data_IF_055168550004
#
_entry.id   IF_055168550004
#
_cell.length_a   1.000
_cell.length_b   1.000
_cell.length_c   1.000
_cell.angle_alpha   90.00
_cell.angle_beta   90.00
_cell.angle_gamma   90.00
#
_symmetry.space_group_name_H-M   'P 1'
#
loop_
_entity.id
_entity.type
_entity.pdbx_description
1 polymer ?
#
# COMPACT_ATOMS: atom_id res chain seq x y z
N UNK A 1 -22.01 -20.48 -14.70
CA UNK A 1 -21.08 -20.61 -13.75
C UNK A 1 -19.64 -20.68 -14.29
N UNK A 2 -19.09 -21.21 -15.15
CA UNK A 2 -17.69 -21.20 -15.73
C UNK A 2 -17.17 -19.86 -16.05
N UNK A 3 -17.72 -19.04 -17.00
CA UNK A 3 -17.29 -17.84 -17.25
C UNK A 3 -17.44 -16.55 -15.65
N UNK A 4 -18.35 -16.99 -14.32
CA UNK A 4 -18.11 -16.62 -13.65
C UNK A 4 -16.68 -17.01 -12.69
N UNK A 5 -16.11 -17.95 -12.44
CA UNK A 5 -15.59 -18.65 -11.89
C UNK A 5 -14.27 -17.93 -12.46
N UNK A 6 -13.83 -18.27 -13.82
CA UNK A 6 -13.52 -17.55 -14.67
C UNK A 6 -12.83 -16.06 -13.68
N UNK A 7 -13.83 -15.08 -14.22
CA UNK A 7 -13.77 -13.73 -13.77
C UNK A 7 -13.40 -13.80 -12.39
N UNK A 8 -13.24 -14.68 -11.76
CA UNK A 8 -12.71 -14.56 -10.11
C UNK A 8 -10.95 -14.86 -9.83
N UNK A 9 -11.06 -16.20 -10.96
CA UNK A 9 -9.35 -16.46 -11.19
C UNK A 9 -8.80 -15.62 -11.39
N UNK A 10 -9.17 -14.63 -12.27
CA UNK A 10 -8.69 -12.99 -12.88
C UNK A 10 -8.41 -12.35 -11.81
N UNK A 11 -9.32 -11.93 -11.31
CA UNK A 11 -9.53 -11.34 -10.06
C UNK A 11 -8.68 -11.84 -8.91
N UNK A 12 -8.47 -12.48 -8.33
CA UNK A 12 -7.36 -13.23 -7.86
C UNK A 12 -6.03 -12.62 -8.03
N UNK A 13 -6.00 -13.09 -9.47
CA UNK A 13 -4.63 -12.68 -10.31
C UNK A 13 -4.52 -11.59 -10.17
N UNK A 14 -4.94 -10.75 -10.79
CA UNK A 14 -4.70 -9.07 -10.88
C UNK A 14 -4.57 -8.46 -9.37
N UNK A 15 -5.28 -9.12 -8.53
CA UNK A 15 -5.48 -8.09 -7.23
C UNK A 15 -4.48 -8.83 -6.42
N UNK A 16 -4.17 -10.29 -6.45
CA UNK A 16 -3.06 -10.78 -5.37
C UNK A 16 -1.98 -11.39 -5.82
N UNK A 17 -1.95 -12.32 -6.82
CA UNK A 17 -0.96 -12.38 -7.22
C UNK A 17 -0.31 -11.72 -8.32
N UNK A 18 -0.67 -10.51 -9.29
CA UNK A 18 0.47 -9.81 -9.47
C UNK A 18 1.23 -8.90 -8.90
N UNK A 19 0.86 -8.14 -7.85
CA UNK A 19 1.17 -7.28 -7.02
C UNK A 19 2.01 -8.23 -5.98
N UNK A 20 1.74 -8.97 -5.48
CA UNK A 20 2.78 -10.23 -4.37
C UNK A 20 4.23 -10.36 -5.53
N UNK A 21 3.77 -10.68 -7.14
CA UNK A 21 4.70 -11.20 -7.61
C UNK A 21 5.79 -10.00 -7.92
N UNK A 22 4.84 -8.21 -7.91
CA UNK A 22 5.98 -7.00 -8.45
C UNK A 22 6.56 -7.18 -6.56
N UNK A 23 5.62 -7.20 -5.87
CA UNK A 23 6.72 -6.93 -4.40
C UNK A 23 7.64 -7.95 -4.02
N UNK A 24 8.16 -9.00 -4.92
CA UNK A 24 8.89 -10.11 -4.64
C UNK A 24 10.84 -9.59 -5.70
N UNK A 25 9.42 -8.91 -6.76
CA UNK A 25 10.73 -8.87 -7.56
C UNK A 25 11.76 -7.14 -6.64
N UNK A 26 10.57 -6.44 -5.71
CA UNK A 26 11.31 -5.19 -5.39
C UNK A 26 11.81 -5.09 -3.62
N UNK A 27 11.24 -6.51 -3.40
CA UNK A 27 11.76 -6.92 -1.45
C UNK A 27 13.40 -6.87 -1.53
N UNK A 28 14.59 -6.87 -2.80
CA UNK A 28 15.76 -6.95 -2.25
C UNK A 28 16.08 -5.62 -1.82
N UNK A 29 15.64 -4.64 -1.97
CA UNK A 29 15.56 -3.22 -1.39
C UNK A 29 15.68 -3.19 -0.11
N UNK A 30 14.75 -3.85 0.75
CA UNK A 30 14.25 -3.78 2.22
C UNK A 30 15.47 -5.07 2.97
N UNK A 31 15.74 -4.42 4.08
CA UNK A 31 16.63 -5.32 5.16
C UNK A 31 15.72 -6.66 5.34
N UNK A 32 16.89 -7.27 5.40
CA UNK A 32 16.67 -8.68 6.03
C UNK A 32 15.47 -8.95 6.73
N UNK A 33 15.25 -8.01 7.85
CA UNK A 33 14.08 -8.42 8.95
C UNK A 33 12.89 -7.98 8.52
N UNK A 34 13.26 -7.36 7.67
CA UNK A 34 11.85 -6.18 7.17
C UNK A 34 11.14 -7.10 6.00
N UNK A 35 11.70 -7.94 5.23
CA UNK A 35 11.00 -8.71 4.51
C UNK A 35 9.70 -10.27 5.26
N UNK A 36 8.99 -9.27 5.24
CA UNK A 36 8.09 -10.01 6.00
C UNK A 36 7.28 -10.42 4.42
N UNK A 37 5.96 -11.01 5.07
CA UNK A 37 5.09 -11.50 3.04
C UNK A 37 4.26 -9.59 3.36
N UNK A 38 4.02 -9.43 4.40
CA UNK A 38 2.90 -8.46 4.61
C UNK A 38 3.51 -7.25 3.90
N UNK A 39 4.92 -7.12 4.43
CA UNK A 39 5.68 -5.77 3.53
C UNK A 39 6.00 -6.13 2.09
N UNK A 40 6.04 -7.27 1.63
CA UNK A 40 6.06 -7.19 0.14
C UNK A 40 5.09 -7.50 -0.48
N UNK A 41 3.98 -7.65 0.07
CA UNK A 41 2.55 -7.07 -0.26
C UNK A 41 2.38 -5.71 -0.67
N UNK A 42 2.55 -5.22 0.62
CA UNK A 42 2.37 -3.61 0.74
C UNK A 42 3.40 -2.91 -0.82
N UNK A 43 4.56 -3.03 -0.41
CA UNK A 43 5.59 -2.73 -1.63
C UNK A 43 5.03 -3.24 -2.95
N UNK A 44 4.22 -4.28 -3.05
CA UNK A 44 4.01 -4.95 -4.64
C UNK A 44 2.78 -3.91 -4.86
N UNK A 45 1.41 -3.52 -3.98
CA UNK A 45 1.03 -2.45 -4.24
C UNK A 45 1.43 -0.87 -4.81
N UNK A 46 2.25 -0.39 -3.91
CA UNK A 46 2.68 0.56 -3.98
C UNK A 46 3.25 0.67 -5.46
N UNK A 47 4.20 0.30 -5.92
CA UNK A 47 4.58 -0.19 -7.22
C UNK A 47 3.58 -0.07 -8.32
N UNK A 48 2.96 -1.21 -8.28
CA UNK A 48 1.76 -1.62 -8.88
C UNK A 48 0.82 -0.31 -9.03
N UNK A 49 0.49 0.62 -8.08
CA UNK A 49 -0.23 1.76 -8.52
C UNK A 49 0.75 2.36 -9.03
N UNK A 50 2.02 3.32 -8.77
CA UNK A 50 2.84 4.02 -9.65
C UNK A 50 3.12 3.54 -10.39
N UNK A 51 3.10 2.39 -11.19
CA UNK A 51 3.47 1.88 -12.39
C UNK A 51 2.11 2.62 -13.09
N UNK A 52 0.51 2.31 -12.52
CA UNK A 52 -0.53 2.69 -13.14
C UNK A 52 -0.82 4.12 -13.79
N UNK A 53 0.01 5.18 -12.03
CA UNK A 53 0.19 6.19 -12.73
C UNK A 53 1.17 7.21 -14.13
N UNK A 54 2.21 6.20 -14.37
CA UNK A 54 3.09 6.52 -15.00
C UNK A 54 2.45 6.72 -16.62
N UNK A 55 1.49 5.41 -16.35
CA UNK A 55 0.95 5.21 -18.12
C UNK A 55 -0.08 6.03 -18.28
N UNK A 56 -1.05 6.08 -16.84
CA UNK A 56 -2.90 6.42 -17.56
C UNK A 56 -2.29 8.05 -17.77
N UNK A 57 -1.58 8.82 -16.96
CA UNK A 57 -1.27 10.01 -17.42
C UNK A 57 -1.36 10.26 -18.45
N UNK A 58 0.13 10.03 -18.82
CA UNK A 58 0.66 10.20 -20.45
C UNK A 58 -0.85 9.56 -21.34
N UNK A 59 -1.25 8.82 -21.45
CA UNK A 59 -2.59 8.09 -22.22
C UNK A 59 -3.58 9.25 -22.30
N UNK A 60 -3.90 9.75 -20.75
CA UNK A 60 -4.89 10.08 -20.75
C UNK A 60 -4.91 11.83 -21.91
N UNK A 61 -2.82 12.64 -21.68
CA UNK A 61 -3.12 13.41 -22.08
C UNK A 61 -3.00 13.35 -23.97
N UNK A 62 -2.26 12.07 -23.84
CA UNK A 62 -2.00 12.23 -25.74
C UNK A 62 -3.00 11.25 -26.57
N UNK A 63 -4.39 10.39 -25.86
CA UNK A 63 -5.16 10.44 -26.77
C UNK A 63 -6.00 10.51 -26.47
N UNK A 64 -7.01 11.15 -27.90
CA UNK A 64 -8.35 11.56 -27.47
C UNK A 64 -9.22 10.44 -27.84
N UNK A 65 -8.67 9.60 -28.69
CA UNK A 65 -9.83 8.35 -29.19
C UNK A 65 -8.92 6.99 -28.63
N UNK A 66 -9.65 6.13 -27.75
CA UNK A 66 -9.85 4.72 -27.28
C UNK A 66 -8.90 5.13 -26.51
N UNK A 67 -8.50 6.17 -25.53
CA UNK A 67 -7.78 6.79 -24.57
C UNK A 67 -7.08 5.09 -23.48
N UNK A 68 -8.85 5.14 -22.96
CA UNK A 68 -8.86 3.68 -22.18
C UNK A 68 -8.16 2.27 -22.65
N UNK A 69 -8.64 2.33 -24.19
CA UNK A 69 -7.57 0.82 -24.44
C UNK A 69 -6.29 0.66 -24.19
N UNK A 70 -6.16 1.69 -25.31
CA UNK A 70 -4.43 2.03 -25.18
C UNK A 70 -3.98 2.07 -23.38
N UNK A 71 -4.27 2.76 -22.64
CA UNK A 71 -3.99 2.54 -20.88
C UNK A 71 -4.36 0.98 -20.59
N UNK A 72 -4.99 0.18 -20.59
CA UNK A 72 -5.17 -1.00 -20.32
C UNK A 72 -4.25 -1.78 -20.82
N UNK A 73 -4.23 -1.68 -22.13
CA UNK A 73 -2.90 -2.72 -23.08
C UNK A 73 -1.41 -2.15 -22.67
N UNK A 74 -0.81 -1.01 -22.40
CA UNK A 74 0.24 -0.52 -22.06
C UNK A 74 0.52 -0.78 -20.48
N UNK A 75 -0.61 -0.91 -19.82
CA UNK A 75 -0.60 -1.19 -18.06
C UNK A 75 -0.81 -2.87 -17.82
N UNK A 76 -1.41 -3.49 -18.54
CA UNK A 76 -1.31 -4.89 -18.48
C UNK A 76 -0.38 -5.34 -19.06
N UNK A 77 0.38 -5.24 -20.01
CA UNK A 77 2.25 -5.30 -20.49
C UNK A 77 3.19 -5.33 -19.48
N UNK A 78 2.80 -3.57 -19.20
CA UNK A 78 4.21 -3.43 -17.99
C UNK A 78 4.08 -4.67 -16.62
N UNK A 79 2.77 -4.56 -16.10
CA UNK A 79 2.76 -5.41 -14.84
C UNK A 79 2.57 -6.99 -15.26
N UNK A 80 2.61 -7.40 -16.57
CA UNK A 80 2.98 -8.76 -16.75
C UNK A 80 4.80 -9.11 -16.89
N UNK A 81 4.92 -7.84 -17.16
CA UNK A 81 6.91 -8.11 -17.35
C UNK A 81 7.10 -7.97 -15.79
N UNK A 82 6.45 -7.23 -14.71
CA UNK A 82 7.19 -7.37 -13.64
C UNK A 82 6.99 -8.24 -13.12
N UNK A 83 5.40 -8.29 -13.26
CA UNK A 83 5.42 -9.71 -12.21
C UNK A 83 6.08 -11.30 -12.89
N UNK A 84 6.56 -11.22 -14.21
CA UNK A 84 7.56 -12.31 -14.82
C UNK A 84 8.61 -12.02 -14.46
N UNK A 85 9.27 -10.92 -14.26
CA UNK A 85 10.54 -11.00 -13.63
C UNK A 85 10.49 -10.89 -11.93
N UNK A 86 9.38 -10.73 -11.44
CA UNK A 86 9.53 -11.24 -9.82
C UNK A 86 9.42 -13.22 -9.55
N UNK A 87 8.55 -13.34 -10.24
CA UNK A 87 8.57 -14.60 -10.90
C UNK A 87 9.66 -15.35 -11.30
N UNK A 88 10.42 -14.98 -12.20
CA UNK A 88 12.21 -15.24 -12.39
C UNK A 88 13.52 -15.42 -10.97
N UNK A 89 12.74 -14.39 -10.02
CA UNK A 89 13.77 -13.46 -9.35
C UNK A 89 12.97 -15.01 -8.13
N UNK A 90 11.87 -15.25 -7.95
CA UNK A 90 11.37 -16.03 -7.03
C UNK A 90 12.07 -17.48 -6.88
N UNK A 91 11.70 -18.03 -8.55
CA UNK A 91 12.89 -19.04 -8.85
C UNK A 91 13.82 -18.82 -8.73
N UNK A 92 14.67 -18.19 -8.75
CA UNK A 92 16.20 -18.03 -8.69
C UNK A 92 16.43 -18.82 -7.07
N UNK A 93 15.62 -17.40 -6.72
CA UNK A 93 16.00 -17.49 -4.61
C UNK A 93 16.19 -18.99 -4.63
N UNK A 94 14.64 -19.70 -4.60
CA UNK A 94 14.07 -21.36 -4.33
C UNK A 94 15.15 -21.70 -4.53
N UNK A 95 16.13 -21.70 -5.76
CA UNK A 95 16.85 -23.02 -6.28
C UNK A 95 18.62 -22.74 -5.84
N UNK A 96 18.70 -21.26 -5.77
CA UNK A 96 19.91 -21.24 -4.81
C UNK A 96 20.03 -21.27 -3.45
N UNK A 97 18.92 -21.16 -2.62
CA UNK A 97 18.50 -21.05 -0.96
C UNK A 97 17.79 -22.26 -0.58
N UNK A 98 17.00 -23.18 -1.84
CA UNK A 98 16.32 -24.18 -1.01
C UNK A 98 14.76 -23.74 -1.02
N UNK A 99 13.89 -24.94 -0.86
CA UNK A 99 12.56 -24.63 -1.14
C UNK A 99 12.19 -24.30 0.21
N UNK A 100 11.97 -22.98 1.07
CA UNK A 100 11.67 -22.65 2.02
C UNK A 100 11.19 -21.40 1.96
N UNK A 101 9.73 -20.92 2.86
CA UNK A 101 9.74 -19.85 2.87
C UNK A 101 10.35 -19.20 3.18
N UNK A 102 11.12 -18.99 4.63
CA UNK A 102 12.75 -18.56 5.07
C UNK A 102 13.66 -18.01 4.26
N UNK A 103 13.65 -18.41 2.96
CA UNK A 103 14.62 -18.37 2.05
C UNK A 103 14.19 -17.29 0.98
N UNK A 104 13.10 -16.74 0.98
CA UNK A 104 12.15 -15.67 0.16
C UNK A 104 12.04 -14.64 1.20
N UNK A 105 11.63 -14.88 2.27
CA UNK A 105 11.03 -14.22 3.33
C UNK A 105 11.67 -14.66 4.72
N UNK A 106 13.11 -13.66 4.92
CA UNK A 106 13.78 -14.26 6.06
C UNK A 106 12.97 -13.16 7.43
N UNK A 107 12.15 -12.24 7.05
CA UNK A 107 11.45 -11.45 8.00
C UNK A 107 10.50 -12.24 9.05
N UNK A 108 10.30 -13.44 8.42
CA UNK A 108 8.95 -14.72 8.97
C UNK A 108 9.48 -15.78 9.76
N UNK A 109 11.26 -15.24 10.07
CA UNK A 109 12.01 -15.92 11.53
C UNK A 109 10.90 -15.95 12.72
N UNK A 110 11.12 -17.03 13.21
CA UNK A 110 10.26 -17.14 14.81
C UNK A 110 11.87 -17.27 15.53
N UNK A 111 11.42 -16.73 16.92
CA UNK A 111 12.16 -16.85 17.83
C UNK A 111 12.22 -17.98 18.37
N UNK A 112 13.49 -19.08 18.34
CA UNK A 112 13.43 -20.05 19.07
C UNK A 112 13.99 -20.31 20.17
N UNK A 113 13.25 -21.45 20.89
CA UNK A 113 13.88 -21.52 22.68
C UNK A 113 15.30 -21.12 22.80
N UNK A 114 16.21 -21.59 22.13
CA UNK A 114 17.99 -21.50 21.87
C UNK A 114 18.16 -19.14 22.00
N UNK A 115 17.55 -18.86 21.07
CA UNK A 115 17.46 -17.61 21.16
C UNK A 115 16.88 -16.98 21.57
N UNK A 116 16.21 -17.30 22.45
CA UNK A 116 15.77 -16.20 23.93
C UNK A 116 16.79 -16.94 24.82
N UNK A 117 17.04 -17.64 24.95
CA UNK A 117 17.85 -18.14 26.40
C UNK A 117 19.10 -17.84 25.88
N UNK A 118 19.87 -17.48 24.57
CA UNK A 118 20.97 -16.74 24.43
C UNK A 118 21.32 -15.37 25.12
N UNK A 119 22.28 -15.35 25.22
CA UNK A 119 22.54 -13.47 25.88
C UNK A 119 22.78 -12.75 24.56
N UNK A 120 23.19 -13.62 23.86
CA UNK A 120 23.82 -13.19 22.43
C UNK A 120 23.07 -13.01 21.76
N UNK A 121 21.94 -13.23 21.27
CA UNK A 121 20.51 -13.02 20.47
C UNK A 121 19.59 -12.25 20.50
N UNK A 122 19.42 -11.03 19.94
CA UNK A 122 18.89 -9.83 20.31
C UNK A 122 17.22 -10.43 19.85
N UNK A 123 16.63 -11.40 20.50
CA UNK A 123 14.97 -11.66 20.19
C UNK A 123 13.37 -11.24 19.42
N UNK A 124 14.42 -9.75 19.99
CA UNK A 124 13.62 -8.33 18.94
C UNK A 124 13.25 -8.06 17.99
N UNK A 125 14.45 -8.67 17.13
CA UNK A 125 14.46 -9.00 15.75
C UNK A 125 13.69 -10.31 15.14
N UNK A 126 12.62 -10.97 15.84
CA UNK A 126 11.92 -12.06 15.40
C UNK A 126 10.62 -12.01 15.84
N UNK A 127 9.88 -13.02 15.08
CA UNK A 127 8.66 -12.93 15.92
C UNK A 127 8.52 -14.05 16.52
N UNK A 128 7.67 -13.15 17.78
CA UNK A 128 7.29 -14.40 19.08
C UNK A 128 6.78 -15.45 18.72
N UNK A 129 6.33 -17.01 19.53
CA UNK A 129 5.07 -17.42 19.45
C UNK A 129 4.13 -16.83 20.26
N UNK A 130 2.93 -16.71 19.25
CA UNK A 130 1.74 -16.36 20.21
C UNK A 130 0.88 -16.87 21.61
N UNK A 131 0.58 -16.51 22.39
CA UNK A 131 0.12 -17.50 24.18
C UNK A 131 -1.54 -17.81 23.57
N UNK A 132 -1.56 -19.33 24.14
CA UNK A 132 -3.16 -19.68 23.62
C UNK A 132 -4.36 -18.71 23.43
N UNK A 133 -3.94 -17.80 24.62
CA UNK A 133 -4.96 -16.07 24.78
C UNK A 133 -5.05 -15.68 23.56
N UNK A 134 -3.12 -15.04 22.83
CA UNK A 134 -2.92 -14.45 22.15
C UNK A 134 -4.02 -14.86 20.36
N UNK A 135 -3.90 -15.75 20.65
CA UNK A 135 -4.13 -16.56 19.70
C UNK A 135 -5.97 -16.63 19.47
N UNK A 136 -6.56 -16.38 20.44
CA UNK A 136 -7.95 -16.49 20.70
C UNK A 136 -8.60 -14.93 20.50
N UNK A 137 -7.27 -13.71 20.79
CA UNK A 137 -7.67 -12.72 20.14
C UNK A 137 -7.25 -12.36 19.01
N UNK A 138 -6.56 -13.01 17.87
CA UNK A 138 -6.47 -12.87 16.60
C UNK A 138 -7.74 -13.47 15.98
N UNK A 139 -8.09 -14.64 16.62
CA UNK A 139 -9.62 -15.39 16.01
C UNK A 139 -11.01 -14.38 16.01
N UNK A 140 -11.13 -13.69 17.42
CA UNK A 140 -11.90 -12.31 17.72
C UNK A 140 -11.38 -11.20 16.15
N UNK A 141 -10.53 -10.88 16.17
CA UNK A 141 -10.07 -9.86 15.19
C UNK A 141 -10.09 -10.34 13.80
N UNK A 142 -9.64 -11.60 13.29
CA UNK A 142 -10.13 -12.12 12.09
C UNK A 142 -12.07 -12.51 12.30
N UNK A 143 -12.63 -12.79 12.85
CA UNK A 143 -14.17 -12.61 12.77
C UNK A 143 -14.66 -11.34 12.59
N UNK A 144 -14.08 -10.04 13.32
CA UNK A 144 -14.93 -8.50 12.94
C UNK A 144 -14.00 -7.99 11.77
N UNK A 145 -13.07 -8.53 11.05
CA UNK A 145 -12.42 -8.52 9.85
C UNK A 145 -13.77 -9.20 8.39
N UNK A 146 -13.96 -10.38 8.94
CA UNK A 146 -14.41 -11.23 8.08
C UNK A 146 -15.92 -10.77 8.27
N UNK A 147 -16.89 -9.96 9.50
CA UNK A 147 -17.81 -9.34 9.34
C UNK A 147 -18.03 -8.12 8.58
N UNK A 148 -16.91 -6.96 8.91
CA UNK A 148 -17.14 -6.10 8.23
C UNK A 148 -17.09 -6.31 6.89
N UNK A 149 -15.85 -7.20 6.12
CA UNK A 149 -16.33 -7.95 4.76
C UNK A 149 -17.64 -8.35 3.91
N UNK A 150 -18.10 -9.26 4.68
CA UNK A 150 -19.53 -9.42 4.51
C UNK A 150 -20.29 -8.02 4.35
N UNK A 151 -20.35 -7.02 5.72
CA UNK A 151 -21.17 -6.44 5.78
C UNK A 151 -21.16 -5.20 4.70
N UNK A 152 -19.98 -4.99 4.06
CA UNK A 152 -19.74 -4.16 3.37
C UNK A 152 -20.08 -4.48 1.84
N UNK A 153 -20.24 -5.76 2.07
CA UNK A 153 -21.16 -6.35 0.45
C UNK A 153 -22.39 -6.72 0.47
N UNK A 154 -22.90 -6.53 1.63
CA UNK A 154 -24.02 -7.30 1.56
C UNK A 154 -24.94 -6.37 1.76
N UNK A 155 -24.77 -4.95 2.80
CA UNK A 155 -25.58 -4.08 3.30
C UNK A 155 -25.26 -2.86 2.05
N UNK A 156 -26.01 -2.58 1.26
CA UNK A 156 -25.99 -0.92 0.25
C UNK A 156 -26.20 0.28 1.59
N UNK A 157 -25.40 1.05 0.73
CA UNK A 157 -24.62 2.21 1.47
C UNK A 157 -25.02 3.18 0.42
N UNK A 158 -25.94 4.21 0.66
CA UNK A 158 -26.10 5.17 -0.77
C UNK A 158 -24.82 6.14 -0.26
N UNK A 159 -23.87 6.60 -1.16
CA UNK A 159 -23.41 7.70 -1.34
C UNK A 159 -23.36 8.62 -2.34
N UNK A 160 -23.45 10.11 -2.03
CA UNK A 160 -23.69 10.97 -3.22
C UNK A 160 -22.08 10.78 -4.29
N UNK A 161 -21.20 10.56 -4.03
CA UNK A 161 -19.65 10.14 -4.18
C UNK A 161 -19.88 9.39 -5.64
N UNK A 162 -20.69 8.29 -5.54
CA UNK A 162 -21.07 7.22 -6.79
C UNK A 162 -21.10 7.39 -7.77
N UNK A 163 -21.93 8.49 -7.87
CA UNK A 163 -22.57 9.55 -8.99
C UNK A 163 -21.07 9.81 -10.01
N UNK A 164 -20.16 10.10 -9.11
CA UNK A 164 -18.49 10.18 -9.70
C UNK A 164 -17.79 9.29 -10.14
N UNK A 165 -17.41 8.99 -8.91
CA UNK A 165 -16.47 7.52 -9.11
C UNK A 165 -16.80 6.09 -9.55
N UNK A 166 -17.85 5.73 -9.31
CA UNK A 166 -18.45 4.50 -9.74
C UNK A 166 -18.93 4.62 -11.24
N UNK A 167 -19.27 5.50 -12.15
CA UNK A 167 -19.85 6.21 -12.82
C UNK A 167 -18.78 6.59 -14.02
N UNK A 168 -17.86 7.34 -14.03
CA UNK A 168 -16.43 7.64 -14.31
C UNK A 168 -16.24 6.41 -14.34
N UNK A 169 -15.37 5.48 -13.40
CA UNK A 169 -14.97 4.26 -13.80
C UNK A 169 -16.07 3.13 -14.71
N UNK A 170 -17.19 3.14 -14.89
CA UNK A 170 -18.10 2.80 -15.76
C UNK A 170 -17.89 3.43 -17.34
N UNK A 171 -17.78 4.60 -17.29
CA UNK A 171 -17.81 5.38 -19.01
C UNK A 171 -16.38 4.87 -18.88
N UNK A 172 -15.55 5.09 -18.61
CA UNK A 172 -14.40 4.55 -19.34
C UNK A 172 -13.72 2.75 -19.68
N UNK A 173 -14.61 2.10 -18.68
CA UNK A 173 -15.07 0.57 -19.66
C UNK A 173 -16.25 0.74 -20.61
N UNK A 174 -17.26 1.15 -20.84
CA UNK A 174 -18.15 1.18 -21.80
C UNK A 174 -17.93 2.34 -23.08
N UNK A 175 -17.80 3.05 -22.91
CA UNK A 175 -17.37 4.10 -24.18
C UNK A 175 -15.98 4.16 -23.93
N UNK A 176 -15.16 3.91 -23.54
CA UNK A 176 -13.68 3.64 -24.27
C UNK A 176 -12.74 4.91 -23.80
N UNK A 177 -13.38 5.93 -22.73
CA UNK A 177 -12.93 7.30 -22.47
C UNK A 177 -11.90 7.82 -21.85
N UNK A 178 -11.43 8.74 -21.37
CA UNK A 178 -10.55 8.80 -20.06
C UNK A 178 -11.07 10.49 -19.16
N UNK A 179 -11.64 10.67 -18.42
CA UNK A 179 -12.21 11.92 -17.73
C UNK A 179 -12.91 12.95 -18.62
N UNK A 180 -13.48 12.71 -20.12
CA UNK A 180 -14.25 13.38 -21.49
C UNK A 180 -15.27 13.16 -21.79
N UNK A 181 -16.04 12.44 -20.45
CA UNK A 181 -17.96 12.60 -20.37
C UNK A 181 -17.89 12.78 -18.83
N UNK A 182 -18.46 14.00 -18.68
CA UNK A 182 -19.28 14.43 -17.24
C UNK A 182 -19.99 13.19 -16.89
N UNK A 183 -20.18 12.64 -15.81
CA UNK A 183 -20.04 11.49 -14.93
C UNK A 183 -22.05 11.76 -14.65
N UNK A 184 -22.31 13.13 -14.17
CA UNK A 184 -23.31 13.65 -14.14
C UNK A 184 -24.54 13.57 -14.94
N UNK A 185 -24.00 13.96 -15.69
CA UNK A 185 -24.93 14.25 -16.92
C UNK A 185 -24.93 13.42 -17.78
N UNK A 186 -24.39 12.63 -18.33
CA UNK A 186 -23.48 11.77 -19.40
C UNK A 186 -23.42 12.48 -21.09
N UNK A 187 -22.98 14.23 -20.54
CA UNK A 187 -22.40 14.69 -21.53
C UNK A 187 -21.06 14.79 -21.72
N UNK A 188 -20.49 15.55 -23.45
CA UNK A 188 -19.20 16.22 -22.93
C UNK A 188 -18.60 16.80 -22.35
N UNK A 189 -17.62 16.42 -21.74
CA UNK A 189 -17.05 17.73 -21.45
C UNK A 189 -15.50 17.90 -21.64
N UNK A 190 -15.39 19.13 -21.40
CA UNK A 190 -13.53 19.56 -21.33
C UNK A 190 -12.87 18.80 -20.18
N UNK A 191 -11.67 18.17 -20.63
CA UNK A 191 -10.68 17.96 -19.80
C UNK A 191 -10.89 18.14 -18.12
N UNK A 192 -11.77 17.41 -17.21
CA UNK A 192 -11.46 17.82 -15.87
C UNK A 192 -10.08 17.50 -14.93
N UNK A 193 -9.40 18.29 -15.22
CA UNK A 193 -8.21 18.17 -14.83
C UNK A 193 -8.12 18.10 -13.30
N UNK A 194 -8.73 18.12 -12.32
CA UNK A 194 -8.99 18.26 -11.07
C UNK A 194 -9.59 16.44 -10.59
N UNK A 195 -9.85 16.08 -11.63
CA UNK A 195 -10.11 14.49 -11.20
C UNK A 195 -9.40 13.60 -12.02
N UNK A 196 -8.76 14.06 -13.25
CA UNK A 196 -8.20 13.64 -14.30
C UNK A 196 -7.11 12.91 -13.72
N UNK A 197 -6.09 13.88 -12.98
CA UNK A 197 -4.93 13.01 -12.58
C UNK A 197 -4.89 12.13 -11.11
N UNK A 198 -6.17 11.81 -11.07
CA UNK A 198 -6.68 11.18 -10.29
C UNK A 198 -7.64 10.07 -10.57
N UNK A 199 -5.93 9.28 -11.13
CA UNK A 199 -6.32 8.03 -11.67
C UNK A 199 -6.83 6.49 -11.29
N UNK A 200 -7.61 6.93 -10.25
CA UNK A 200 -7.90 5.78 -9.05
C UNK A 200 -9.29 5.07 -9.87
N UNK A 201 -10.37 5.94 -10.52
CA UNK A 201 -11.05 5.78 -11.05
C UNK A 201 -11.24 4.81 -12.71
N UNK A 202 -9.91 5.04 -13.06
CA UNK A 202 -9.61 4.57 -14.57
C UNK A 202 -8.72 2.99 -14.42
N UNK A 203 -8.04 2.95 -12.90
CA UNK A 203 -7.37 1.58 -12.31
C UNK A 203 -8.44 0.54 -11.98
N UNK A 204 -9.70 1.18 -11.35
CA UNK A 204 -10.85 0.21 -11.03
C UNK A 204 -11.71 -0.29 -12.33
N UNK A 205 -11.49 0.76 -13.52
CA UNK A 205 -12.12 0.32 -14.74
C UNK A 205 -11.20 -1.02 -15.54
N UNK A 206 -9.62 -1.12 -15.29
CA UNK A 206 -9.24 -1.48 -15.62
C UNK A 206 -9.05 -2.98 -14.81
N UNK A 207 -9.41 -2.74 -13.70
CA UNK A 207 -9.39 -4.61 -13.04
C UNK A 207 -11.10 -4.71 -13.65
N UNK A 208 -12.13 -4.25 -13.92
CA UNK A 208 -13.33 -4.50 -14.36
C UNK A 208 -13.19 -5.13 -15.95
N UNK A 209 -12.72 -4.28 -16.76
CA UNK A 209 -12.03 -5.15 -17.79
C UNK A 209 -11.69 -6.01 -18.12
N UNK A 210 -9.88 -5.87 -17.43
CA UNK A 210 -9.38 -7.37 -17.27
C UNK A 210 -10.26 -8.84 -16.38
N UNK A 211 -10.97 -8.48 -16.13
CA UNK A 211 -11.47 -9.57 -15.95
C UNK A 211 -13.32 -9.97 -16.30
N UNK A 212 -13.29 -8.87 -16.84
CA UNK A 212 -14.70 -8.89 -17.65
C UNK A 212 -16.00 -9.03 -16.90
N UNK A 213 -15.77 -8.27 -15.80
CA UNK A 213 -16.62 -7.65 -15.01
C UNK A 213 -16.99 -6.44 -14.98
N UNK A 214 -18.60 -5.89 -14.58
CA UNK A 214 -18.86 -4.68 -14.61
C UNK A 214 -18.52 -3.58 -13.69
N UNK A 215 -17.74 -2.73 -13.67
CA UNK A 215 -17.17 -1.83 -12.65
C UNK A 215 -18.04 -1.51 -11.27
N UNK A 216 -19.44 -1.66 -11.69
CA UNK A 216 -20.10 -0.95 -10.29
C UNK A 216 -20.02 -2.16 -9.49
N UNK A 217 -19.94 -3.62 -10.06
CA UNK A 217 -19.16 -4.95 -8.95
C UNK A 217 -18.18 -4.28 -8.86
N UNK A 218 -17.28 -4.31 -8.99
CA UNK A 218 -15.95 -4.08 -8.80
C UNK A 218 -15.95 -3.01 -7.42
N UNK A 219 -16.26 -1.95 -7.82
CA UNK A 219 -16.38 -1.59 -6.57
C UNK A 219 -17.11 -1.57 -5.70
N UNK A 220 -18.25 -1.92 -5.35
CA UNK A 220 -18.75 -1.95 -4.37
C UNK A 220 -18.87 -3.17 -3.52
N UNK A 221 -18.15 -4.50 -4.52
CA UNK A 221 -18.14 -5.92 -3.79
C UNK A 221 -16.40 -6.49 -3.97
N UNK A 222 -15.88 -5.82 -5.13
CA UNK A 222 -14.33 -6.71 -5.00
C UNK A 222 -13.43 -5.52 -3.88
N UNK A 223 -13.76 -4.33 -4.45
CA UNK A 223 -12.84 -3.37 -3.53
C UNK A 223 -12.71 -2.99 -1.90
N UNK A 224 -13.99 -3.71 -1.44
CA UNK A 224 -13.99 -3.58 0.08
C UNK A 224 -13.27 -4.61 0.49
N UNK A 225 -13.38 -5.84 -0.58
CA UNK A 225 -13.06 -6.95 0.18
C UNK A 225 -11.73 -6.73 0.34
N UNK A 226 -10.84 -6.48 -0.59
CA UNK A 226 -9.50 -5.94 -0.90
C UNK A 226 -8.60 -5.01 0.21
N UNK A 227 -9.48 -3.81 0.12
CA UNK A 227 -9.20 -2.36 0.95
C UNK A 227 -8.80 -2.57 2.10
N UNK A 228 -10.30 -3.50 2.99
CA UNK A 228 -10.43 -3.67 4.64
C UNK A 228 -9.09 -4.50 4.70
N UNK A 229 -8.87 -5.92 4.29
CA UNK A 229 -7.75 -6.43 4.63
C UNK A 229 -6.26 -5.52 4.79
N UNK A 230 -6.08 -4.87 3.79
CA UNK A 230 -5.02 -4.52 3.37
C UNK A 230 -4.86 -2.79 4.26
N UNK A 231 -5.74 -2.67 4.71
CA UNK A 231 -5.57 -0.95 5.46
C UNK A 231 -5.25 -2.04 7.03
N UNK A 232 -5.85 -3.11 6.96
CA UNK A 232 -5.67 -3.57 8.80
C UNK A 232 -4.12 -4.31 8.81
N UNK A 233 -3.54 -4.98 7.47
CA UNK A 233 -2.15 -5.51 7.56
C UNK A 233 -0.93 -4.17 7.38
N UNK A 234 -1.75 -3.12 7.23
CA UNK A 234 -0.89 -2.23 7.07
C UNK A 234 -0.60 -1.66 9.17
N UNK A 235 -1.70 -1.85 9.25
CA UNK A 235 -1.96 -1.58 11.27
C UNK A 235 -1.17 -2.66 12.40
N UNK A 236 -1.18 -3.49 11.26
CA UNK A 236 -0.21 -4.73 11.74
C UNK A 236 0.97 -4.80 11.96
N UNK A 237 1.67 -4.03 10.72
CA UNK A 237 2.90 -3.78 10.80
C UNK A 237 3.57 -2.62 11.65
N UNK A 238 2.39 -1.31 12.12
CA UNK A 238 2.36 -0.28 12.92
C UNK A 238 2.85 -1.04 14.41
N UNK A 239 1.74 -2.16 14.39
CA UNK A 239 1.26 -2.92 15.58
C UNK A 239 2.98 -3.25 15.78
N UNK A 240 3.66 -3.90 14.84
CA UNK A 240 4.48 -4.85 15.46
C UNK A 240 5.90 -3.95 15.41
N UNK A 241 5.87 -2.37 15.03
CA UNK A 241 6.84 -1.34 15.52
C UNK A 241 6.21 -1.05 17.15
N UNK A 242 5.28 -0.66 16.99
CA UNK A 242 4.59 0.19 18.45
C UNK A 242 4.97 -1.11 19.44
N UNK A 243 4.73 -2.28 19.36
CA UNK A 243 4.33 -3.18 20.75
C UNK A 243 5.43 -4.71 20.36
N UNK A 244 6.69 -4.51 19.77
CA UNK A 244 8.07 -5.13 19.36
C UNK A 244 8.52 -5.80 20.61
N UNK A 245 8.47 -4.73 21.55
CA UNK A 245 8.76 -6.17 23.16
C UNK A 245 7.71 -7.05 23.81
N UNK A 246 6.45 -6.60 23.08
CA UNK A 246 5.18 -7.88 23.80
C UNK A 246 4.15 -7.48 22.43
N UNK A 247 4.66 -8.46 21.77
CA UNK A 247 3.58 -8.39 20.36
C UNK A 247 2.77 -9.79 20.70
N UNK A 248 1.91 -10.42 22.24
CA UNK A 248 1.06 -10.50 22.45
C UNK A 248 -0.07 -9.83 22.30
N UNK A 249 0.37 -8.85 22.68
CA UNK A 249 -0.76 -7.68 22.54
C UNK A 249 -0.97 -6.72 21.19
N UNK A 250 -0.25 -7.13 20.04
CA UNK A 250 -0.28 -7.05 18.71
C UNK A 250 -2.20 -7.01 18.47
N UNK A 251 -2.86 -8.64 18.58
CA UNK A 251 -4.09 -8.73 18.24
C UNK A 251 -4.73 -7.73 19.22
N UNK A 252 -4.67 -7.56 20.18
CA UNK A 252 -5.71 -6.57 21.22
C UNK A 252 -5.63 -5.42 20.44
N UNK A 253 -4.17 -4.63 20.35
CA UNK A 253 -4.33 -3.49 19.11
C UNK A 253 -5.28 -3.51 17.91
N UNK A 254 -4.90 -4.45 17.57
CA UNK A 254 -6.18 -4.85 16.48
C UNK A 254 -7.31 -4.97 16.67
N UNK A 255 -8.02 -5.55 17.52
CA UNK A 255 -9.39 -5.72 18.10
C UNK A 255 -9.85 -4.18 18.26
N UNK A 256 -9.13 -3.38 19.06
CA UNK A 256 -9.81 -2.02 19.37
C UNK A 256 -9.49 -0.92 17.86
N UNK A 257 -8.03 -1.06 17.19
CA UNK A 257 -8.51 -0.61 15.59
C UNK A 257 -9.78 -0.84 14.94
N UNK A 258 -10.13 -2.01 14.96
CA UNK A 258 -11.09 -2.61 14.52
C UNK A 258 -12.54 -2.09 14.54
N UNK A 259 -12.84 -2.01 16.65
CA UNK A 259 -13.62 -1.28 16.83
C UNK A 259 -14.35 0.25 16.94
N UNK A 260 -12.68 0.93 17.03
CA UNK A 260 -12.79 2.15 16.18
C UNK A 260 -13.69 2.57 15.40
N UNK A 261 -13.02 1.64 14.11
CA UNK A 261 -13.60 1.77 12.58
C UNK A 261 -15.20 1.48 12.52
N UNK A 262 -15.07 0.33 13.02
CA UNK A 262 -16.72 -0.02 13.16
C UNK A 262 -17.46 0.96 13.50
N UNK A 263 -17.24 1.63 14.86
CA UNK A 263 -18.29 2.67 15.41
C UNK A 263 -18.00 3.76 15.57
N UNK A 264 -17.03 4.39 14.64
CA UNK A 264 -16.68 5.93 14.41
C UNK A 264 -17.11 6.66 13.44
N UNK A 265 -18.76 6.11 13.00
CA UNK A 265 -20.03 6.64 12.62
C UNK A 265 -20.73 8.05 13.23
N UNK A 266 -19.67 8.86 13.51
CA UNK A 266 -19.82 10.32 14.41
C UNK A 266 -20.69 11.32 13.10
N UNK A 267 -19.70 11.04 11.67
CA UNK A 267 -20.13 11.93 11.05
C UNK A 267 -19.72 11.00 9.54
N UNK A 268 -20.76 12.01 8.38
CA UNK A 268 -19.97 11.27 6.93
C UNK A 268 -18.72 11.39 6.81
N UNK A 269 -17.56 12.48 7.26
CA UNK A 269 -16.72 13.13 6.90
C UNK A 269 -15.47 11.94 7.64
N UNK A 270 -16.08 11.31 8.75
CA UNK A 270 -14.98 10.64 9.41
C UNK A 270 -14.20 9.29 8.93
N UNK A 271 -12.95 8.89 9.04
CA UNK A 271 -12.40 8.01 8.26
C UNK A 271 -12.73 6.91 8.85
N UNK A 272 -13.37 6.43 9.18
CA UNK A 272 -14.11 5.21 9.80
C UNK A 272 -15.68 5.48 9.27
N UNK A 273 -16.43 6.07 8.84
CA UNK A 273 -17.10 6.33 7.99
C UNK A 273 -17.30 5.71 6.45
N UNK A 274 -15.52 6.57 6.30
CA UNK A 274 -15.17 6.67 4.91
C UNK A 274 -14.61 4.95 4.78
N UNK A 275 -14.10 4.43 5.50
CA UNK A 275 -13.42 3.21 5.49
C UNK A 275 -14.61 1.96 5.69
N UNK A 276 -15.62 1.72 5.58
CA UNK A 276 -16.92 0.92 5.60
C UNK A 276 -17.68 1.17 4.41
N UNK A 277 -18.30 2.48 4.20
CA UNK A 277 -19.34 2.19 3.28
C UNK A 277 -18.63 3.26 2.26
N UNK A 278 -17.44 3.52 2.38
CA UNK A 278 -17.05 4.54 0.69
C UNK A 278 -15.71 3.81 0.27
N UNK A 279 -15.12 2.59 0.33
CA UNK A 279 -13.73 2.15 0.15
C UNK A 279 -13.57 2.36 -0.75
N UNK A 280 -14.26 2.32 -2.59
CA UNK A 280 -13.70 2.47 -3.54
C UNK A 280 -13.25 3.91 -3.73
N UNK A 281 -13.41 5.01 -3.12
CA UNK A 281 -13.17 6.27 -2.96
C UNK A 281 -11.79 6.42 -2.44
N UNK A 282 -11.34 7.45 -3.92
CA UNK A 282 -9.96 7.74 -3.59
C UNK A 282 -9.28 8.82 -1.60
N UNK A 283 -10.14 9.01 -1.79
CA UNK A 283 -10.46 10.03 -0.15
C UNK A 283 -10.29 8.66 0.61
N UNK A 284 -11.06 7.64 0.51
CA UNK A 284 -10.73 6.78 1.67
C UNK A 284 -9.42 6.01 2.25
N UNK A 285 -9.12 5.67 0.42
CA UNK A 285 -7.61 4.97 0.43
C UNK A 285 -6.23 5.99 0.78
N UNK A 286 -7.14 7.44 0.75
CA UNK A 286 -5.85 8.47 1.31
C UNK A 286 -5.70 8.12 3.01
N UNK A 287 -6.88 8.87 3.12
CA UNK A 287 -7.09 8.85 4.88
C UNK A 287 -7.07 7.40 5.52
N UNK A 288 -7.28 6.15 4.70
CA UNK A 288 -6.78 4.78 5.76
C UNK A 288 -6.08 4.14 5.15
N UNK A 289 -5.64 4.39 4.18
CA UNK A 289 -4.60 3.71 3.69
C UNK A 289 -2.65 4.17 3.81
N UNK A 290 -2.87 5.75 2.76
CA UNK A 290 -1.84 6.21 2.76
C UNK A 290 -0.97 6.96 4.14
N UNK A 291 -1.82 7.53 4.55
CA UNK A 291 -1.46 8.30 6.02
C UNK A 291 -1.35 7.10 6.92
N UNK A 292 -1.70 5.93 7.18
CA UNK A 292 -1.05 4.88 8.19
C UNK A 292 0.08 4.31 7.50
N UNK A 293 0.59 4.31 6.40
CA UNK A 293 1.32 4.01 5.82
C UNK A 293 2.96 5.04 5.39
N UNK A 294 2.51 6.18 5.62
CA UNK A 294 3.44 7.32 5.69
C UNK A 294 4.13 7.02 6.99
N UNK A 295 3.30 7.32 8.03
CA UNK A 295 3.12 7.17 9.77
C UNK A 295 4.42 5.81 10.02
N UNK A 296 4.09 4.48 9.16
CA UNK A 296 4.62 3.15 9.73
C UNK A 296 6.01 3.67 8.94
N UNK A 297 6.09 4.08 7.97
CA UNK A 297 7.73 3.95 7.36
C UNK A 297 8.64 5.16 8.43
N UNK A 298 7.63 6.52 8.61
CA UNK A 298 8.76 7.61 9.72
C UNK A 298 9.21 6.49 11.13
N UNK A 299 7.81 5.42 11.62
CA UNK A 299 7.56 4.94 12.26
C UNK A 299 9.30 3.74 12.57
N UNK A 300 9.64 3.13 11.01
CA UNK A 300 10.46 2.74 11.14
C UNK A 300 11.75 3.56 10.83
N UNK A 301 11.66 4.26 9.94
CA UNK A 301 13.10 5.27 10.30
C UNK A 301 13.53 5.85 11.91
N UNK A 302 12.77 6.18 12.27
CA UNK A 302 12.54 6.38 13.62
C UNK A 302 13.40 5.22 14.68
N UNK A 303 13.14 4.30 14.38
CA UNK A 303 13.79 2.94 14.92
C UNK A 303 14.79 2.47 14.48
N UNK A 304 15.26 2.86 13.38
CA UNK A 304 16.70 2.58 12.85
C UNK A 304 17.31 3.90 13.07
N UNK A 305 16.67 4.76 13.41
CA UNK A 305 17.89 5.96 14.41
C UNK A 305 17.93 5.60 15.94
N UNK A 306 17.18 4.97 16.32
CA UNK A 306 17.14 5.18 18.01
C UNK A 306 18.42 4.16 18.20
N UNK A 307 18.60 3.25 17.13
CA UNK A 307 19.48 2.22 17.45
C UNK A 307 21.01 2.68 17.12
N UNK A 308 21.39 4.24 16.58
CA UNK A 308 22.39 4.63 16.00
C UNK A 308 22.66 5.73 17.07
N UNK A 309 21.73 6.28 18.05
CA UNK A 309 22.23 7.40 18.90
C UNK A 309 21.45 7.19 20.09
N UNK A 310 21.90 5.80 20.88
CA UNK A 310 21.59 5.79 22.26
C UNK A 310 22.83 6.32 22.98
N UNK A 311 23.73 6.27 22.57
CA UNK A 311 25.15 6.55 23.71
C UNK A 311 26.27 6.61 22.90
N UNK A 312 27.61 7.70 22.63
CA UNK A 312 28.68 6.89 21.52
C UNK A 312 28.91 6.18 23.11
N UNK A 313 29.44 4.99 22.34
CA UNK A 313 29.82 3.90 22.86
C UNK A 313 29.96 2.72 22.04
N UNK A 314 30.76 2.35 21.36
CA UNK A 314 31.18 0.76 20.29
C UNK A 314 30.19 -0.15 21.38
N UNK A 315 29.60 -0.36 21.00
CA UNK A 315 28.52 -1.16 21.37
C UNK A 315 28.97 -2.67 21.30
N UNK A 316 29.83 -3.06 22.67
CA UNK A 316 30.84 -4.19 22.42
C UNK A 316 29.56 -5.46 23.34
N UNK A 317 28.86 -5.42 22.00
CA UNK A 317 27.77 -6.42 21.73
C UNK A 317 27.44 -6.81 20.29
N UNK A 318 28.28 -6.62 19.42
CA UNK A 318 28.22 -7.19 18.08
C UNK A 318 28.50 -8.56 18.01
N UNK A 319 27.02 -9.45 18.22
CA UNK A 319 27.03 -10.60 18.41
C UNK A 319 26.61 -10.75 16.75
N UNK A 320 27.36 -12.36 16.61
CA UNK A 320 27.47 -13.12 15.27
C UNK A 320 26.14 -12.46 14.11
N UNK A 321 24.99 -12.02 14.57
CA UNK A 321 23.76 -11.68 14.06
C UNK A 321 24.34 -10.77 13.01
N UNK A 322 24.80 -9.73 13.89
CA UNK A 322 25.06 -8.18 13.45
C UNK A 322 26.09 -8.11 12.52
N UNK A 323 26.85 -9.13 12.51
CA UNK A 323 27.73 -8.84 11.34
C UNK A 323 27.41 -9.19 9.70
N UNK A 324 25.92 -9.97 9.68
CA UNK A 324 25.56 -10.29 8.21
C UNK A 324 24.69 -8.49 8.38
N UNK A 325 24.92 -7.91 9.39
CA UNK A 325 24.21 -6.80 9.17
C UNK A 325 24.75 -5.17 8.65
N UNK A 326 26.22 -5.78 8.85
CA UNK A 326 27.59 -4.75 8.29
C UNK A 326 27.65 -4.79 6.88
N UNK A 327 27.05 -5.10 6.10
CA UNK A 327 26.62 -4.87 4.85
C UNK A 327 25.71 -3.85 5.09
N UNK A 328 26.04 -2.86 5.50
CA UNK A 328 25.03 -1.40 5.17
C UNK A 328 25.15 -0.80 3.59
N UNK A 329 24.65 -1.19 3.00
CA UNK A 329 24.10 -1.38 1.51
C UNK A 329 23.49 -0.21 1.85
N UNK A 330 23.69 1.00 0.98
CA UNK A 330 23.46 1.87 0.75
C UNK A 330 21.77 1.71 0.47
N UNK A 331 21.32 1.18 -0.30
CA UNK A 331 20.28 0.44 -0.65
C UNK A 331 19.21 0.80 0.45
N UNK A 332 19.74 0.38 1.82
CA UNK A 332 18.75 0.06 2.84
C UNK A 332 18.91 1.49 3.52
N UNK A 333 19.79 2.35 3.12
CA UNK A 333 19.82 3.57 3.78
C UNK A 333 18.41 4.47 3.31
N UNK A 334 18.17 4.28 2.23
CA UNK A 334 17.54 5.06 1.08
C UNK A 334 16.28 4.59 0.81
N UNK A 335 16.14 3.13 0.89
CA UNK A 335 14.65 2.12 0.74
C UNK A 335 13.62 2.72 1.45
N UNK A 336 13.72 3.83 2.50
CA UNK A 336 12.29 4.00 3.31
C UNK A 336 12.55 5.34 2.10
N UNK A 337 13.04 6.06 1.90
CA UNK A 337 13.06 7.32 1.54
C UNK A 337 12.41 6.63 -0.59
N UNK A 338 12.60 6.13 -0.69
CA UNK A 338 11.78 5.40 -2.25
C UNK A 338 10.72 4.72 -2.04
N UNK A 339 10.21 4.06 -0.72
CA UNK A 339 9.19 3.63 -0.15
C UNK A 339 8.20 5.01 -0.19
N UNK A 340 8.51 6.24 0.58
CA UNK A 340 7.88 7.51 0.60
C UNK A 340 7.58 8.08 -0.98
N UNK A 341 8.75 7.98 -1.35
CA UNK A 341 7.99 8.43 -2.78
C UNK A 341 7.04 7.46 -3.27
N UNK A 342 6.93 6.47 -3.55
CA UNK A 342 5.87 5.68 -3.90
C UNK A 342 4.64 5.70 -3.53
N UNK A 343 4.64 5.89 -2.02
CA UNK A 343 3.72 5.98 -1.04
C UNK A 343 2.88 7.19 -1.86
N UNK A 344 4.14 8.60 -1.86
CA UNK A 344 3.50 9.81 -2.57
C UNK A 344 2.63 9.87 -3.55
N UNK A 345 3.21 9.34 -4.85
CA UNK A 345 2.50 8.63 -6.34
C UNK A 345 1.60 7.83 -5.98
N UNK A 346 1.11 6.99 -4.97
CA UNK A 346 -0.21 6.52 -4.58
C UNK A 346 -1.08 7.36 -4.09
N UNK A 347 -0.74 8.60 -3.76
CA UNK A 347 -1.36 9.47 -2.67
C UNK A 347 -2.26 10.70 -4.31
N UNK A 348 -1.30 10.40 -5.12
CA UNK A 348 -1.56 11.58 -6.52
C UNK A 348 -2.63 10.09 -7.08
N UNK A 349 -2.37 9.13 -7.49
CA UNK A 349 -3.86 8.37 -8.10
C UNK A 349 -4.84 8.34 -7.06
N UNK A 350 -5.17 8.28 -5.44
CA UNK A 350 -6.13 8.24 -5.13
C UNK A 350 -6.76 9.82 -5.59
N UNK A 351 -6.24 11.11 -4.74
CA UNK A 351 -6.56 12.43 -4.82
C UNK A 351 -5.70 13.19 -4.90
N UNK A 352 -5.52 14.68 -6.31
CA UNK A 352 -5.10 15.53 -5.81
C UNK A 352 -5.11 16.30 -4.22
N UNK A 353 -6.04 16.26 -3.62
CA UNK A 353 -5.77 16.71 -2.39
C UNK A 353 -5.21 16.41 -1.41
N UNK A 354 -4.43 14.62 -1.66
CA UNK A 354 -3.55 13.40 -0.96
C UNK A 354 -2.16 13.89 -1.49
N UNK A 355 -2.34 14.35 -2.42
CA UNK A 355 -0.72 15.33 -3.11
C UNK A 355 -0.49 16.45 -2.06
N UNK A 356 -1.24 17.16 -1.31
CA UNK A 356 -1.33 18.16 -0.40
C UNK A 356 -0.90 17.82 0.78
N UNK A 357 -1.87 16.82 1.61
CA UNK A 357 -1.83 16.52 2.67
C UNK A 357 -0.96 15.37 2.78
N UNK A 358 -0.73 14.43 2.16
CA UNK A 358 0.51 13.27 2.03
C UNK A 358 1.92 14.07 2.03
N UNK A 359 2.16 15.29 1.40
CA UNK A 359 3.15 15.75 1.36
C UNK A 359 3.53 16.33 2.39
N UNK A 360 2.71 17.65 3.05
CA UNK A 360 2.21 18.16 4.45
C UNK A 360 2.79 17.19 5.93
N UNK A 361 2.39 15.76 5.73
CA UNK A 361 2.43 14.46 6.53
C UNK A 361 4.17 14.23 6.60
N UNK A 362 4.19 14.18 5.34
CA UNK A 362 6.02 13.55 5.31
C UNK A 362 6.46 15.18 5.72
N UNK A 363 6.99 16.01 5.58
CA UNK A 363 7.03 17.17 5.91
C UNK A 363 7.23 17.34 7.35
N UNK A 364 6.40 17.27 7.88
CA UNK A 364 5.77 17.16 9.50
C UNK A 364 6.70 16.06 10.38
N UNK A 365 6.85 14.65 9.81
CA UNK A 365 7.12 13.70 10.40
C UNK A 365 8.74 14.01 10.34
N UNK A 366 9.45 14.46 8.82
CA UNK A 366 10.33 14.62 8.84
C UNK A 366 11.05 15.79 9.48
N UNK A 367 10.03 16.71 10.29
CA UNK A 367 10.77 17.34 11.23
C UNK A 367 11.15 16.56 12.53
N UNK A 368 10.19 15.80 12.92
CA UNK A 368 10.25 14.72 13.83
C UNK A 368 11.32 14.29 13.97
N UNK A 369 11.73 13.79 12.72
CA UNK A 369 12.84 12.59 12.61
C UNK A 369 14.47 13.45 12.45
N UNK A 370 14.57 14.91 12.02
CA UNK A 370 15.41 15.63 12.21
C UNK A 370 15.45 16.01 13.54
N UNK A 371 14.82 15.93 14.55
CA UNK A 371 14.67 16.55 16.06
C UNK A 371 15.53 14.89 16.86
N UNK A 372 15.42 13.99 16.03
CA UNK A 372 15.68 12.65 17.00
C UNK A 372 17.04 12.42 16.15
N UNK A 373 17.31 12.57 14.59
CA UNK A 373 18.59 11.88 14.14
C UNK A 373 19.69 12.79 14.19
N UNK A 374 19.54 14.50 14.58
CA UNK A 374 20.24 15.38 14.31
C UNK A 374 20.94 15.75 13.04
N UNK A 375 20.49 15.04 11.97
CA UNK A 375 21.13 15.02 10.81
C UNK A 375 20.34 15.52 9.71
N UNK A 376 20.90 16.75 8.91
CA UNK A 376 20.84 17.10 7.72
C UNK A 376 20.03 16.47 6.80
N UNK A 377 21.18 15.52 6.36
CA UNK A 377 20.99 14.56 5.29
C UNK A 377 19.58 13.82 5.49
N UNK A 378 18.36 13.80 6.14
CA UNK A 378 17.71 13.70 6.37
C UNK A 378 16.73 14.25 5.70
N UNK A 379 16.68 15.97 5.53
CA UNK A 379 15.61 16.69 4.68
C UNK A 379 16.22 16.52 3.16
N UNK A 380 17.24 16.21 3.01
CA UNK A 380 17.36 15.88 1.28
C UNK A 380 16.69 14.35 0.96
N UNK A 381 16.30 13.56 1.82
CA UNK A 381 15.75 12.25 1.23
C UNK A 381 14.04 13.03 1.65
N UNK A 382 13.74 13.62 2.45
CA UNK A 382 12.42 14.19 2.50
C UNK A 382 11.98 14.73 1.29
N UNK A 383 13.03 16.17 0.39
CA UNK A 383 12.76 16.62 -0.39
C UNK A 383 12.69 15.59 -1.63
N UNK A 384 13.61 14.37 -2.06
CA UNK A 384 13.49 13.56 -3.01
C UNK A 384 12.16 12.65 -2.71
N UNK A 385 11.27 12.55 -1.81
CA UNK A 385 10.92 11.67 -1.48
C UNK A 385 8.60 12.48 -1.88
N UNK A 386 9.24 13.35 -2.28
CA UNK A 386 8.49 14.27 -2.21
C UNK A 386 8.11 14.76 -4.20
N UNK A 387 9.17 14.72 -4.77
CA UNK A 387 9.90 14.89 -6.43
C UNK A 387 7.93 14.72 -7.01
N UNK A 388 7.96 13.05 -7.23
CA UNK A 388 6.33 13.09 -7.70
C UNK A 388 5.14 13.95 -7.59
N UNK A 389 5.05 14.23 -6.22
CA UNK A 389 4.22 15.33 -6.12
C UNK A 389 4.67 16.54 -6.66
N UNK A 390 5.79 16.42 -6.83
CA UNK A 390 6.31 18.27 -7.34
C UNK A 390 5.97 18.07 -9.48
N UNK A 391 6.02 16.83 -9.43
CA UNK A 391 5.91 16.73 -10.80
C UNK A 391 4.23 16.91 -11.01
N UNK A 392 3.30 15.82 -10.46
CA UNK A 392 1.98 15.89 -10.71
C UNK A 392 1.53 17.55 -10.33
N UNK A 393 1.85 18.28 -9.33
CA UNK A 393 1.25 19.55 -9.21
C UNK A 393 1.73 20.38 -10.27
N UNK A 394 3.04 20.60 -10.89
CA UNK A 394 3.69 20.94 -11.65
C UNK A 394 2.87 20.19 -13.63
N UNK A 395 2.35 19.27 -13.72
CA UNK A 395 1.22 18.87 -14.84
C UNK A 395 0.12 19.62 -14.54
N UNK A 396 -0.35 19.41 -13.15
CA UNK A 396 -1.96 20.14 -13.30
C UNK A 396 -1.83 22.03 -13.10
N UNK A 397 -0.49 22.21 -13.18
CA UNK A 397 -0.64 23.89 -13.21
C UNK A 397 -0.54 24.12 -14.76
N UNK A 398 0.68 23.23 -15.62
CA UNK A 398 0.60 23.41 -17.31
C UNK A 398 -0.72 22.86 -17.61
N UNK A 399 -1.54 21.97 -17.74
CA UNK A 399 -2.71 21.69 -18.05
C UNK A 399 -4.03 22.94 -17.41
N UNK A 400 -3.79 23.64 -16.20
CA UNK A 400 -5.00 24.66 -16.38
C UNK A 400 -4.57 26.15 -17.03
N UNK A 401 -3.48 26.08 -17.56
CA UNK A 401 -3.19 27.44 -18.29
C UNK A 401 -3.20 26.73 -19.70
N UNK A 402 -3.11 25.79 -19.64
CA UNK A 402 -3.77 25.29 -21.84
C UNK A 402 -5.34 25.41 -21.90
#
# INVERSE_FOLDING_TARGET
>A
MIIVAWSVIKLIFFLLVVPFLIGVLVNGMLPIVRRTVGITMILGYVVYFAVFEVIAIPCMLHYVYNAFSYCTKYYLVATLILAGCGLFRLIFCLRKKGLSLLSIFPGETHATAHELLSPRSDPRMLKLNYSLESRIYWGIFFALVLLQMVLAVVLASFDGDDAYYVVESLLAQQADVMNTILPYTGMSTSFDIRHALAVITMWTAFIGRACGIHTTIVSHSVIPVLVIPFVYLVYVEIARILFRRRQEIIPVFMIIVSFLMMFGNVSIYTPATFFLTRTWQGKTIVCNLVFPLIFWVFLWMLEDSKRRSIFGGKSAMATESYEEYREAKLIYRISPWIFLALINMLSGVCTSLGVFFGSGLCALFTLVLLLFERNFRVIFGAICCVIPNMIYVWIYWMLLHR
#
